data_IF_335533036974
#
_entry.id   IF_335533036974
#
_cell.length_a   1.000
_cell.length_b   1.000
_cell.length_c   1.000
_cell.angle_alpha   90.00
_cell.angle_beta   90.00
_cell.angle_gamma   90.00
#
_symmetry.space_group_name_H-M   'P 1'
#
loop_
_entity.id
_entity.type
_entity.pdbx_description
1 polymer ?
#
# COMPACT_ATOMS: atom_id res chain seq x y z
N UNK A 1 19.20 -1.85 11.36
CA UNK A 1 18.05 -0.77 10.39
C UNK A 1 18.70 0.13 9.12
N UNK A 2 18.16 0.19 7.83
CA UNK A 2 18.29 0.67 6.44
C UNK A 2 18.78 2.03 6.83
N UNK A 3 19.92 2.48 6.32
CA UNK A 3 20.56 3.81 6.79
C UNK A 3 18.78 4.83 6.57
N UNK A 4 18.80 5.78 7.68
CA UNK A 4 17.57 6.37 8.01
C UNK A 4 17.35 7.42 6.64
N UNK A 5 18.58 7.89 5.52
CA UNK A 5 18.03 8.22 4.21
C UNK A 5 17.75 7.09 3.21
N UNK A 6 17.44 6.02 3.66
CA UNK A 6 17.05 4.75 2.62
C UNK A 6 15.37 5.04 2.02
N UNK A 7 15.08 5.36 0.76
CA UNK A 7 13.88 5.49 -0.04
C UNK A 7 13.17 3.94 0.81
N UNK A 8 11.99 4.19 1.49
CA UNK A 8 10.97 3.31 1.52
C UNK A 8 11.15 1.88 0.42
N UNK A 9 10.67 0.52 1.22
CA UNK A 9 10.96 -0.50 0.31
C UNK A 9 10.17 -0.45 -0.85
N UNK A 10 8.52 0.32 -1.17
CA UNK A 10 8.03 0.69 -2.02
C UNK A 10 7.96 2.06 -2.54
N UNK A 11 8.73 2.67 -2.67
CA UNK A 11 8.85 3.82 -3.44
C UNK A 11 8.36 3.67 -4.93
N UNK A 12 7.43 4.58 -5.05
CA UNK A 12 7.20 4.96 -6.65
C UNK A 12 6.59 3.51 -7.37
N UNK A 13 6.30 2.63 -6.55
CA UNK A 13 5.31 1.54 -6.42
C UNK A 13 3.85 1.96 -6.63
N UNK A 14 2.81 2.01 -7.15
CA UNK A 14 1.68 1.66 -7.32
C UNK A 14 0.56 0.68 -7.18
N UNK A 15 -0.36 0.55 -6.26
CA UNK A 15 -0.92 -0.57 -6.16
C UNK A 15 -2.47 -0.19 -6.14
N UNK A 16 -3.75 -0.76 -7.00
CA UNK A 16 -4.76 -1.21 -6.82
C UNK A 16 -5.11 -2.17 -5.92
N UNK A 17 -5.98 -1.34 -4.56
CA UNK A 17 -6.57 -2.58 -3.86
C UNK A 17 -7.93 -3.01 -3.97
N UNK A 18 -7.88 -4.24 -4.46
CA UNK A 18 -9.38 -4.64 -4.71
C UNK A 18 -9.60 -5.86 -3.83
N UNK A 19 -9.35 -5.80 -2.74
CA UNK A 19 -9.25 -6.70 -1.10
C UNK A 19 -11.04 -6.48 -0.29
N UNK A 20 -11.07 -6.93 -0.23
CA UNK A 20 -12.98 -7.05 0.78
C UNK A 20 -12.17 -7.22 2.22
N UNK A 21 -12.87 -6.55 3.07
CA UNK A 21 -12.93 -6.60 4.79
C UNK A 21 -12.02 -7.66 5.13
N UNK A 22 -11.95 -8.80 4.34
CA UNK A 22 -10.89 -9.94 5.25
C UNK A 22 -9.49 -9.50 4.83
N UNK A 23 -9.12 -8.70 4.27
CA UNK A 23 -7.61 -8.15 3.72
C UNK A 23 -7.22 -7.05 3.14
N UNK A 24 -8.23 -6.10 4.33
CA UNK A 24 -8.14 -4.70 4.18
C UNK A 24 -6.88 -4.10 4.55
N UNK A 25 -5.96 -4.63 5.42
CA UNK A 25 -4.71 -4.54 5.98
C UNK A 25 -3.64 -4.99 5.28
N UNK A 26 -4.30 -5.92 4.18
CA UNK A 26 -2.77 -5.69 3.52
C UNK A 26 -2.59 -4.87 2.47
N UNK A 27 -2.93 -3.60 2.05
CA UNK A 27 -3.11 -2.07 1.56
C UNK A 27 -2.36 -1.30 2.49
N UNK A 28 -2.72 -1.03 3.63
CA UNK A 28 -2.41 -0.63 4.66
C UNK A 28 -0.65 -0.87 5.11
N UNK A 29 -0.09 -2.50 4.85
CA UNK A 29 1.22 -2.52 5.10
C UNK A 29 1.72 -1.77 4.06
N UNK A 30 0.98 -1.80 2.81
CA UNK A 30 1.98 -1.68 1.70
C UNK A 30 2.56 -0.42 1.79
N UNK A 31 1.41 0.56 2.26
CA UNK A 31 0.96 1.86 2.14
C UNK A 31 2.00 2.38 3.50
N UNK A 32 2.33 1.42 4.42
CA UNK A 32 3.21 1.93 5.41
C UNK A 32 4.85 1.82 4.90
N UNK A 33 4.83 1.26 3.89
CA UNK A 33 6.21 0.50 3.43
C UNK A 33 6.40 1.81 2.01
N UNK A 34 5.62 2.26 1.74
CA UNK A 34 6.19 3.49 0.79
C UNK A 34 4.59 3.67 -0.61
N UNK A 35 4.51 2.30 -1.15
CA UNK A 35 3.53 2.19 -1.64
C UNK A 35 2.49 3.38 -2.31
N UNK A 36 1.94 3.70 -3.21
CA UNK A 36 0.52 4.80 -3.64
C UNK A 36 -0.54 3.80 -3.56
N UNK A 37 -1.43 3.16 -2.62
CA UNK A 37 -2.11 2.45 -2.26
C UNK A 37 -3.67 3.07 -2.84
N UNK A 38 -4.71 2.66 -4.05
CA UNK A 38 -5.64 2.93 -4.08
C UNK A 38 -6.62 1.97 -3.87
N UNK A 39 -7.46 2.48 -3.10
CA UNK A 39 -8.62 1.37 -3.06
C UNK A 39 -10.03 1.77 -4.07
N UNK A 40 -10.02 0.08 -4.46
CA UNK A 40 -11.16 0.12 -5.48
C UNK A 40 -12.59 -0.39 -4.90
N UNK A 41 -13.10 0.42 -4.90
CA UNK A 41 -14.96 0.20 -4.03
C UNK A 41 -15.90 -0.03 -5.22
N UNK A 42 -16.74 -0.83 -5.21
CA UNK A 42 -17.48 -1.15 -6.16
C UNK A 42 -18.54 0.06 -6.39
N UNK A 43 -19.00 0.28 -8.01
CA UNK A 43 -20.55 1.33 -7.47
C UNK A 43 -21.68 1.59 -6.85
N UNK A 44 -21.94 2.46 -6.30
CA UNK A 44 -23.82 2.36 -6.50
C UNK A 44 -24.55 1.25 -6.49
#
# INVERSE_FOLDING_TARGET
MPPADAAPPLSGVRVLDLTTARCEIGGRILADLGAEVVKVEPPE
#
